data_IF_645742660809
#
_entry.id   IF_645742660809
#
_cell.length_a   1.000
_cell.length_b   1.000
_cell.length_c   1.000
_cell.angle_alpha   90.00
_cell.angle_beta   90.00
_cell.angle_gamma   90.00
#
_symmetry.space_group_name_H-M   'P 1'
#
loop_
_entity.id
_entity.type
_entity.pdbx_description
1 polymer ?
#
# COMPACT_ATOMS: atom_id res chain seq x y z
N UNK A 1 -9.48 -5.21 -10.84
CA UNK A 1 -9.15 -5.89 -9.39
C UNK A 1 -8.08 -4.58 -8.51
N UNK A 2 -8.32 -3.70 -8.08
CA UNK A 2 -6.91 -2.60 -7.78
C UNK A 2 -7.43 -1.77 -6.50
N UNK A 3 -6.67 -1.32 -5.48
CA UNK A 3 -6.81 -0.35 -4.64
C UNK A 3 -5.73 0.65 -4.43
N UNK A 4 -6.19 1.58 -4.59
CA UNK A 4 -5.87 3.04 -4.14
C UNK A 4 -5.53 3.84 -2.61
N UNK A 5 -4.04 3.80 -2.94
CA UNK A 5 -4.16 4.44 -1.47
C UNK A 5 -3.72 6.29 -1.45
N UNK A 6 -4.59 6.66 -0.49
CA UNK A 6 -4.17 7.83 -0.60
C UNK A 6 -3.48 8.37 0.67
N UNK A 7 -2.09 8.82 0.40
CA UNK A 7 -1.52 9.35 1.17
C UNK A 7 -1.06 10.62 1.57
N UNK A 8 -1.94 11.77 2.40
CA UNK A 8 -1.56 12.73 2.51
C UNK A 8 0.05 13.29 3.06
N UNK A 9 1.14 13.74 2.33
CA UNK A 9 2.00 14.40 2.84
C UNK A 9 2.57 15.83 3.20
N UNK A 10 2.72 16.01 4.65
CA UNK A 10 2.32 17.39 4.91
C UNK A 10 4.29 18.08 5.81
N UNK A 11 4.78 19.05 5.13
CA UNK A 11 5.85 19.30 5.60
C UNK A 11 5.97 20.58 5.85
N UNK A 12 6.79 21.72 6.68
CA UNK A 12 6.78 22.69 6.83
C UNK A 12 6.34 23.78 6.02
N UNK A 13 6.45 23.48 4.82
CA UNK A 13 6.78 24.59 4.10
C UNK A 13 5.96 24.31 2.63
N UNK A 14 4.85 22.63 2.77
CA UNK A 14 3.92 22.63 1.80
C UNK A 14 3.51 21.31 2.13
N UNK A 15 2.27 20.99 1.35
CA UNK A 15 1.60 19.67 1.34
C UNK A 15 1.06 19.23 0.20
N UNK A 16 1.49 17.67 0.46
CA UNK A 16 1.39 16.95 -1.13
C UNK A 16 0.13 15.96 -1.20
N UNK A 17 -0.71 15.61 -1.92
CA UNK A 17 -1.46 13.96 -1.32
C UNK A 17 -0.76 13.20 -2.80
N UNK A 18 -0.55 12.22 -2.43
CA UNK A 18 0.12 10.87 -2.94
C UNK A 18 -0.87 10.06 -3.05
N UNK A 19 -1.07 9.73 -4.54
CA UNK A 19 -2.21 8.41 -4.87
C UNK A 19 -0.90 7.51 -5.43
N UNK A 20 -1.74 6.21 -4.83
CA UNK A 20 -1.11 5.04 -5.50
C UNK A 20 -1.94 4.07 -5.62
N UNK A 21 -1.51 3.13 -6.95
CA UNK A 21 -2.74 3.14 -7.40
C UNK A 21 -1.96 1.15 -7.61
N UNK A 22 -2.79 0.57 -7.17
CA UNK A 22 -2.06 -0.84 -7.65
C UNK A 22 -3.49 -1.97 -7.86
N UNK A 23 -2.74 -2.75 -9.24
CA UNK A 23 -3.25 -3.51 -9.51
C UNK A 23 -2.98 -4.57 -9.74
N UNK A 24 -4.10 -6.09 -10.29
CA UNK A 24 -4.34 -7.19 -9.99
C UNK A 24 -3.60 -7.58 -8.53
N UNK A 25 -4.54 -6.79 -7.53
CA UNK A 25 -4.54 -7.14 -5.97
C UNK A 25 -5.40 -8.86 -5.61
N UNK A 26 -4.50 -9.82 -5.17
CA UNK A 26 -4.86 -10.65 -4.51
C UNK A 26 -4.56 -10.57 -3.12
N UNK A 27 -5.26 -11.86 -2.28
CA UNK A 27 -4.80 -12.22 -0.91
C UNK A 27 -4.52 -11.53 0.05
N UNK A 28 -5.70 -10.33 -0.35
CA UNK A 28 -5.87 -8.71 0.70
C UNK A 28 -6.24 -9.58 1.83
N UNK A 29 -5.20 -9.28 2.99
CA UNK A 29 -5.75 -9.17 4.64
C UNK A 29 -5.87 -8.04 5.15
N UNK A 30 -6.87 -7.90 5.63
CA UNK A 30 -7.14 -6.31 6.61
C UNK A 30 -7.50 -6.93 8.17
N UNK A 31 -6.58 -6.67 9.14
CA UNK A 31 -6.08 -6.70 10.74
C UNK A 31 -7.54 -6.02 11.27
N UNK A 32 -7.41 -4.66 10.42
CA UNK A 32 -8.03 -3.95 11.54
C UNK A 32 -8.65 -2.33 10.41
N UNK A 33 -9.74 -2.15 10.51
CA UNK A 33 -11.00 -1.10 9.82
C UNK A 33 -10.78 -0.06 10.54
N UNK A 34 -10.73 -0.10 11.29
CA UNK A 34 -10.70 0.85 12.56
C UNK A 34 -9.57 2.20 12.35
N UNK A 35 -9.43 2.62 11.01
CA UNK A 35 -7.71 3.49 11.35
C UNK A 35 -8.20 4.93 11.62
N UNK A 36 -7.87 5.48 13.04
CA UNK A 36 -7.86 6.96 13.30
C UNK A 36 -6.96 7.60 12.85
N UNK A 37 -7.26 8.69 12.50
CA UNK A 37 -6.97 10.04 12.43
C UNK A 37 -5.15 10.19 13.07
N UNK A 38 -4.95 9.48 13.97
CA UNK A 38 -3.85 9.02 14.31
C UNK A 38 -3.28 7.53 14.53
N UNK A 39 -3.27 7.15 13.38
CA UNK A 39 -3.09 5.97 13.10
C UNK A 39 -1.56 6.00 12.13
N UNK A 40 -0.73 5.69 12.75
CA UNK A 40 0.36 5.99 11.51
C UNK A 40 0.70 4.63 10.88
N UNK A 41 0.41 4.76 9.45
CA UNK A 41 0.66 3.51 8.72
C UNK A 41 2.25 3.59 8.02
N UNK A 42 3.18 2.58 7.96
CA UNK A 42 4.31 2.30 7.82
C UNK A 42 4.10 1.66 6.77
N UNK A 43 4.34 2.08 5.14
CA UNK A 43 3.97 1.40 4.31
C UNK A 43 5.13 0.94 3.30
N UNK A 44 5.53 -0.70 3.23
CA UNK A 44 6.72 -1.08 2.72
C UNK A 44 5.91 -1.86 1.47
N UNK A 45 6.54 -1.79 0.51
CA UNK A 45 6.71 -2.38 -0.82
C UNK A 45 7.54 -3.23 -1.26
N UNK A 46 7.69 -3.91 -1.27
CA UNK A 46 8.51 -5.48 -1.89
C UNK A 46 8.66 -5.61 -2.94
N UNK A 47 9.35 -5.47 -3.59
CA UNK A 47 9.85 -6.59 -5.38
C UNK A 47 10.16 -7.96 -5.42
N UNK A 48 9.48 -8.52 -5.51
CA UNK A 48 9.03 -10.27 -5.49
C UNK A 48 9.93 -10.33 -6.36
N UNK A 49 10.74 -11.52 -6.40
CA UNK A 49 11.73 -11.69 -7.52
C UNK A 49 11.63 -13.18 -7.54
N UNK A 50 10.14 -13.99 -7.94
CA UNK A 50 10.19 -15.20 -7.92
C UNK A 50 9.20 -15.56 -8.99
N UNK A 51 8.97 -14.80 -10.23
CA UNK A 51 7.95 -15.21 -10.99
C UNK A 51 6.84 -15.40 -11.22
N UNK A 52 6.05 -15.25 -10.21
CA UNK A 52 4.71 -16.02 -9.61
C UNK A 52 3.79 -15.08 -10.24
N UNK A 53 2.92 -15.67 -11.41
CA UNK A 53 1.99 -15.52 -11.77
C UNK A 53 1.12 -13.90 -11.91
N UNK A 54 2.21 -13.25 -12.58
CA UNK A 54 1.64 -11.65 -12.68
C UNK A 54 1.84 -10.98 -11.08
N UNK A 55 2.49 -11.25 -9.76
CA UNK A 55 2.62 -11.10 -8.31
C UNK A 55 3.73 -10.60 -8.19
N UNK A 56 3.82 -9.43 -8.67
CA UNK A 56 5.35 -9.24 -8.41
C UNK A 56 5.88 -7.90 -7.64
N UNK A 57 4.57 -7.79 -7.04
CA UNK A 57 5.05 -6.67 -5.35
C UNK A 57 4.30 -7.30 -4.16
N UNK A 58 4.88 -7.07 -3.35
CA UNK A 58 4.34 -7.78 -2.12
C UNK A 58 4.08 -6.43 -1.40
N UNK A 59 2.82 -5.80 -0.93
CA UNK A 59 2.76 -4.67 0.26
C UNK A 59 1.96 -4.76 1.12
N UNK A 60 2.82 -4.24 2.19
CA UNK A 60 2.12 -3.93 3.76
C UNK A 60 1.97 -2.94 4.60
N UNK A 61 1.79 -2.92 5.69
CA UNK A 61 1.96 -1.96 7.13
C UNK A 61 3.25 -2.96 7.74
N UNK A 62 4.51 -3.01 8.10
CA UNK A 62 5.25 -3.76 8.28
C UNK A 62 5.45 -3.30 10.09
N UNK A 63 5.10 -2.17 10.51
CA UNK A 63 5.02 -2.41 11.85
C UNK A 63 3.39 -2.45 12.21
N UNK A 64 2.46 -2.89 12.82
CA UNK A 64 1.21 -2.99 13.03
C UNK A 64 0.87 -4.13 12.10
N UNK A 65 0.93 -4.28 10.84
CA UNK A 65 0.28 -5.03 9.73
C UNK A 65 -1.24 -5.34 10.04
N UNK A 66 -1.45 -3.70 9.60
CA UNK A 66 -3.20 -3.69 9.51
C UNK A 66 -3.76 -4.08 8.24
N UNK A 67 -2.76 -4.20 7.02
CA UNK A 67 -2.59 -4.98 5.73
C UNK A 67 -1.78 -5.51 5.67
N UNK A 68 -2.04 -6.46 4.36
CA UNK A 68 -0.58 -6.90 3.53
C UNK A 68 -1.97 -7.63 1.83
N UNK A 69 -0.72 -7.34 1.35
CA UNK A 69 -1.60 -7.88 -0.47
C UNK A 69 -0.62 -8.02 -1.61
N UNK A 70 -0.63 -9.04 -2.90
CA UNK A 70 0.38 -8.49 -3.59
C UNK A 70 -0.01 -8.04 -4.79
N UNK A 71 0.14 -7.99 -5.51
CA UNK A 71 -0.48 -7.17 -6.83
C UNK A 71 1.06 -7.57 -7.61
N UNK A 72 -0.02 -6.74 -9.26
CA UNK A 72 1.31 -6.93 -10.53
C UNK A 72 1.91 -5.59 -10.52
N UNK A 73 1.39 -4.40 -10.41
CA UNK A 73 1.84 -3.05 -10.53
C UNK A 73 1.55 -2.22 -9.34
N UNK A 74 2.68 -1.24 -9.64
CA UNK A 74 2.54 -0.38 -8.83
C UNK A 74 2.46 1.29 -9.08
N UNK A 75 1.70 2.16 -9.69
CA UNK A 75 1.76 3.34 -9.91
C UNK A 75 1.31 4.84 -8.97
N UNK A 76 1.99 5.22 -9.48
CA UNK A 76 1.86 7.54 -8.77
C UNK A 76 1.01 7.57 -10.07
N UNK A 77 -0.54 8.20 -9.42
CA UNK A 77 -1.61 8.80 -10.00
C UNK A 77 -1.91 9.78 -9.80
#
# INVERSE_FOLDING_TARGET
>A
NCIVLHIPYESANWQADIHLKFTNVSSVQIKDLELTNDSYLFLDIQLLDRGWDNLNYFVEDYEEQYFSFYCETVQVI
#
